data_IF_999575091360
#
_entry.id   IF_999575091360
#
_cell.length_a   1.000
_cell.length_b   1.000
_cell.length_c   1.000
_cell.angle_alpha   90.00
_cell.angle_beta   90.00
_cell.angle_gamma   90.00
#
_symmetry.space_group_name_H-M   'P 1'
#
loop_
_entity.id
_entity.type
_entity.pdbx_description
1 polymer ?
#
# COMPACT_ATOMS: atom_id res chain seq x y z
N UNK A 1 2.34 -0.46 -35.43
CA UNK A 1 2.87 -1.44 -33.50
C UNK A 1 3.55 -2.62 -33.88
N UNK A 2 4.67 -2.34 -32.60
CA UNK A 2 5.81 -3.33 -32.23
C UNK A 2 5.01 -4.85 -32.48
N UNK A 3 5.45 -5.39 -32.55
CA UNK A 3 5.06 -7.37 -32.31
C UNK A 3 5.28 -7.57 -30.76
N UNK A 4 5.40 -6.60 -29.77
CA UNK A 4 5.54 -6.75 -28.92
C UNK A 4 4.59 -6.74 -27.99
N UNK A 5 4.03 -5.09 -28.83
CA UNK A 5 2.88 -4.19 -28.53
C UNK A 5 1.80 -5.43 -28.75
N UNK A 6 2.03 -6.16 -30.10
CA UNK A 6 0.37 -6.78 -30.44
C UNK A 6 -0.01 -8.05 -29.49
N UNK A 7 1.59 -8.53 -29.00
CA UNK A 7 1.30 -9.61 -28.25
C UNK A 7 0.81 -9.46 -26.55
N UNK A 8 0.94 -7.73 -26.41
CA UNK A 8 0.40 -7.34 -25.27
C UNK A 8 -1.28 -7.01 -25.71
N UNK A 9 -1.38 -6.35 -26.22
CA UNK A 9 -2.91 -6.01 -26.60
C UNK A 9 -3.75 -7.88 -26.52
N UNK A 10 -3.31 -8.55 -27.47
CA UNK A 10 -3.69 -10.16 -27.56
C UNK A 10 -3.74 -10.20 -26.25
N UNK A 11 -3.15 -10.20 -25.18
CA UNK A 11 -3.19 -10.66 -23.47
C UNK A 11 -4.31 -10.11 -22.89
N UNK A 12 -4.39 -8.54 -23.30
CA UNK A 12 -5.57 -7.92 -22.88
C UNK A 12 -6.82 -8.46 -22.89
N UNK A 13 -7.31 -8.98 -24.30
CA UNK A 13 -8.32 -8.90 -24.62
C UNK A 13 -8.45 -10.51 -24.38
N UNK A 14 -7.71 -11.25 -23.95
CA UNK A 14 -8.07 -12.87 -23.64
C UNK A 14 -9.35 -12.95 -22.76
N UNK A 15 -10.20 -13.72 -22.52
CA UNK A 15 -11.17 -14.03 -21.22
C UNK A 15 -10.19 -14.20 -19.97
N UNK A 16 -10.49 -13.57 -18.96
CA UNK A 16 -10.15 -13.77 -17.82
C UNK A 16 -10.38 -15.40 -17.38
N UNK A 17 -9.07 -15.80 -16.86
CA UNK A 17 -9.17 -17.25 -16.85
C UNK A 17 -8.71 -18.10 -18.09
N UNK A 18 -8.40 -17.63 -18.82
CA UNK A 18 -7.55 -18.16 -19.93
C UNK A 18 -6.40 -18.64 -20.04
N UNK A 19 -5.87 -19.72 -20.12
CA UNK A 19 -4.80 -20.23 -20.47
C UNK A 19 -4.25 -20.04 -21.35
N UNK A 20 -2.56 -19.82 -21.51
CA UNK A 20 -1.55 -19.45 -22.87
C UNK A 20 -0.44 -19.68 -22.53
N UNK A 21 0.92 -20.53 -23.64
CA UNK A 21 1.80 -20.95 -23.21
C UNK A 21 2.42 -19.63 -24.51
N UNK A 22 3.83 -19.90 -23.88
CA UNK A 22 4.66 -19.30 -25.15
C UNK A 22 4.60 -19.74 -26.42
N UNK A 23 4.67 -21.21 -26.49
CA UNK A 23 4.38 -21.87 -27.72
C UNK A 23 3.10 -21.42 -28.64
N UNK A 24 2.07 -21.43 -27.76
CA UNK A 24 0.64 -20.77 -28.46
C UNK A 24 0.26 -19.50 -28.73
N UNK A 25 1.30 -18.68 -28.11
CA UNK A 25 1.08 -16.95 -28.14
C UNK A 25 2.19 -17.16 -29.51
N UNK A 26 3.73 -17.55 -30.03
CA UNK A 26 4.07 -17.53 -30.93
C UNK A 26 3.74 -17.77 -32.05
N UNK A 27 2.60 -19.22 -32.28
CA UNK A 27 1.99 -19.79 -32.96
C UNK A 27 1.43 -18.85 -33.54
N UNK A 28 0.10 -18.17 -32.82
CA UNK A 28 -1.26 -17.73 -33.03
C UNK A 28 -0.97 -16.18 -33.77
N UNK A 29 0.34 -15.56 -33.35
CA UNK A 29 0.80 -14.12 -33.90
C UNK A 29 1.89 -14.17 -34.67
N UNK A 30 2.46 -15.30 -34.89
CA UNK A 30 3.53 -15.41 -35.74
C UNK A 30 5.11 -14.70 -35.72
N UNK A 31 5.35 -15.07 -34.63
CA UNK A 31 6.42 -14.45 -33.33
C UNK A 31 7.14 -15.67 -32.71
N UNK A 32 8.72 -14.96 -32.74
CA UNK A 32 9.58 -15.76 -32.18
C UNK A 32 9.49 -16.52 -30.40
N UNK A 33 9.52 -17.53 -30.42
CA UNK A 33 9.27 -17.67 -28.62
C UNK A 33 9.92 -16.88 -27.82
N UNK A 34 11.23 -16.04 -28.19
CA UNK A 34 12.08 -15.65 -27.37
C UNK A 34 11.34 -13.85 -27.20
N UNK A 35 10.11 -13.82 -28.23
CA UNK A 35 9.39 -12.60 -28.34
C UNK A 35 8.39 -13.09 -27.38
N UNK A 36 7.59 -13.70 -27.43
CA UNK A 36 6.27 -14.35 -26.80
C UNK A 36 6.44 -14.20 -25.66
N UNK A 37 8.08 -14.92 -24.61
CA UNK A 37 8.39 -14.94 -23.88
C UNK A 37 8.51 -13.40 -22.99
N UNK A 38 9.41 -12.81 -23.73
CA UNK A 38 9.67 -11.46 -23.25
C UNK A 38 8.19 -10.75 -22.98
N UNK A 39 7.21 -10.60 -23.63
CA UNK A 39 5.97 -10.18 -23.80
C UNK A 39 4.93 -10.87 -22.30
N UNK A 40 5.21 -11.80 -22.36
CA UNK A 40 4.46 -12.54 -21.51
C UNK A 40 4.71 -11.86 -19.59
N UNK A 41 6.55 -12.12 -19.98
CA UNK A 41 7.06 -11.53 -18.41
C UNK A 41 6.83 -9.84 -18.09
N UNK A 42 6.83 -9.13 -19.21
CA UNK A 42 6.11 -7.65 -19.35
C UNK A 42 4.76 -7.40 -18.74
N UNK A 43 3.88 -8.20 -19.42
CA UNK A 43 2.29 -8.41 -18.95
C UNK A 43 2.20 -9.22 -17.74
N UNK A 44 3.03 -9.66 -17.29
CA UNK A 44 2.76 -10.74 -15.92
C UNK A 44 3.61 -9.43 -14.70
N UNK A 45 4.77 -8.88 -15.39
CA UNK A 45 4.89 -7.20 -14.15
C UNK A 45 3.69 -6.26 -14.04
N UNK A 46 2.99 -6.30 -15.02
CA UNK A 46 1.53 -5.61 -15.26
C UNK A 46 0.64 -5.87 -14.90
N UNK A 47 0.86 -7.14 -14.11
CA UNK A 47 -0.77 -7.74 -13.71
C UNK A 47 -1.75 -8.12 -14.97
N UNK A 48 -1.32 -8.24 -15.71
CA UNK A 48 -2.32 -8.45 -16.91
C UNK A 48 -2.47 -10.35 -17.10
N UNK A 49 -1.17 -10.80 -16.81
CA UNK A 49 -1.20 -13.01 -16.69
C UNK A 49 -0.64 -12.85 -15.56
N UNK A 50 -0.95 -13.99 -15.10
CA UNK A 50 -0.13 -14.78 -13.67
C UNK A 50 0.79 -15.67 -14.20
N UNK A 51 1.72 -16.48 -13.95
CA UNK A 51 2.81 -17.41 -14.51
C UNK A 51 2.60 -18.56 -13.24
N UNK A 52 2.02 -20.12 -12.99
CA UNK A 52 1.89 -20.29 -11.84
C UNK A 52 2.68 -22.03 -12.12
N UNK A 53 3.19 -22.54 -11.32
CA UNK A 53 3.97 -23.93 -11.47
C UNK A 53 2.60 -25.09 -11.62
N UNK A 54 3.32 -25.53 -12.91
CA UNK A 54 2.21 -26.48 -13.48
C UNK A 54 0.86 -26.27 -14.14
N UNK A 55 0.56 -24.85 -13.87
CA UNK A 55 -0.68 -24.54 -14.95
C UNK A 55 -0.16 -23.36 -15.91
N UNK A 56 0.85 -23.01 -16.19
CA UNK A 56 0.68 -22.28 -17.45
C UNK A 56 1.20 -20.62 -16.86
N UNK A 57 0.47 -19.80 -18.16
CA UNK A 57 0.58 -18.63 -17.98
C UNK A 57 -0.72 -18.77 -18.17
N UNK A 58 -1.72 -17.83 -17.07
CA UNK A 58 -3.03 -17.65 -17.08
C UNK A 58 -3.68 -16.32 -17.30
N UNK A 59 -5.01 -15.88 -18.04
CA UNK A 59 -5.12 -14.35 -18.05
C UNK A 59 -5.99 -14.21 -16.38
N UNK A 60 -5.50 -13.48 -15.69
CA UNK A 60 -5.81 -12.71 -14.42
C UNK A 60 -6.92 -11.25 -14.44
N UNK A 61 -7.73 -11.27 -13.95
CA UNK A 61 -8.45 -10.01 -13.54
C UNK A 61 -7.48 -9.01 -13.39
N UNK A 62 -7.01 -7.78 -14.54
CA UNK A 62 -5.83 -6.90 -13.98
C UNK A 62 -6.49 -6.67 -11.84
N UNK A 63 -5.46 -6.53 -11.07
CA UNK A 63 -5.52 -5.81 -10.44
C UNK A 63 -5.71 -4.29 -10.93
N UNK A 64 -6.57 -3.91 -10.48
CA UNK A 64 -6.85 -2.56 -10.69
C UNK A 64 -5.59 -2.00 -9.98
N UNK A 65 -4.68 -1.56 -10.06
CA UNK A 65 -3.94 -0.20 -9.61
C UNK A 65 -4.76 0.99 -9.87
N UNK A 66 -5.97 1.08 -9.41
CA UNK A 66 -6.29 2.55 -9.10
C UNK A 66 -5.74 2.71 -7.99
N UNK A 67 -4.85 3.72 -8.17
CA UNK A 67 -4.25 4.40 -7.07
C UNK A 67 -5.22 5.56 -6.15
N UNK A 68 -6.88 4.70 -5.93
CA UNK A 68 -7.59 5.34 -4.93
C UNK A 68 -6.66 6.15 -4.14
N UNK A 69 -6.33 7.33 -4.29
CA UNK A 69 -6.13 8.28 -3.32
C UNK A 69 -7.19 9.07 -2.52
N UNK A 70 -6.83 8.82 -1.41
CA UNK A 70 -7.56 9.39 -0.26
C UNK A 70 -7.22 10.48 0.42
N UNK A 71 -8.39 11.44 1.22
CA UNK A 71 -7.88 12.16 1.94
C UNK A 71 -7.83 12.13 3.10
N UNK A 72 -7.11 12.90 3.60
CA UNK A 72 -6.67 12.47 5.27
C UNK A 72 -7.94 13.04 6.22
N UNK A 73 -8.71 13.84 4.76
CA UNK A 73 -10.16 13.91 6.19
C UNK A 73 -10.96 12.83 5.86
N UNK A 74 -10.58 12.23 4.45
CA UNK A 74 -11.62 10.47 4.34
C UNK A 74 -11.12 9.53 5.13
N UNK A 75 -9.72 9.65 5.38
CA UNK A 75 -8.98 8.57 6.64
C UNK A 75 -9.54 9.25 8.15
N UNK A 76 -9.68 10.14 8.50
CA UNK A 76 -9.96 10.35 9.50
C UNK A 76 -11.45 10.04 9.78
N UNK A 77 -12.67 10.12 8.87
CA UNK A 77 -13.60 9.17 9.07
C UNK A 77 -13.60 8.25 9.03
N UNK A 78 -12.97 7.13 7.89
CA UNK A 78 -12.50 5.74 8.32
C UNK A 78 -12.47 5.30 9.29
N UNK A 79 -11.37 6.16 9.69
CA UNK A 79 -10.76 5.72 10.90
C UNK A 79 -11.63 6.02 12.30
N UNK A 80 -12.33 6.94 12.05
CA UNK A 80 -13.18 7.51 13.22
C UNK A 80 -12.14 8.32 14.21
N UNK A 81 -11.18 9.05 13.64
CA UNK A 81 -10.49 9.53 14.05
C UNK A 81 -10.69 11.26 14.38
N UNK A 82 -10.16 11.19 15.58
CA UNK A 82 -10.33 13.42 16.04
C UNK A 82 -9.38 13.65 15.25
N UNK A 83 -9.72 14.95 14.81
CA UNK A 83 -8.06 15.72 14.26
C UNK A 83 -8.16 16.82 15.02
N UNK A 84 -6.95 16.60 15.54
CA UNK A 84 -5.89 17.50 16.44
C UNK A 84 -5.25 18.26 16.31
N UNK A 85 -4.61 19.01 14.79
CA UNK A 85 -4.02 19.62 14.21
C UNK A 85 -4.29 19.92 12.91
N UNK A 86 -3.68 21.13 11.87
CA UNK A 86 -3.09 20.74 10.77
C UNK A 86 -4.41 20.75 9.47
N UNK A 87 -5.25 21.26 10.36
CA UNK A 87 -6.88 21.42 9.38
C UNK A 87 -6.71 21.51 8.01
N UNK A 88 -5.76 22.63 7.59
CA UNK A 88 -5.61 23.07 6.05
C UNK A 88 -5.11 22.17 5.43
N UNK A 89 -4.55 21.35 5.76
CA UNK A 89 -4.35 19.76 4.99
C UNK A 89 -5.32 19.03 5.19
N UNK A 90 -6.15 18.34 5.31
CA UNK A 90 -6.91 17.49 5.40
C UNK A 90 -7.60 17.21 3.45
N UNK A 91 -7.93 18.15 2.89
CA UNK A 91 -8.30 17.52 1.85
C UNK A 91 -6.66 17.48 0.81
N UNK A 92 -5.73 17.57 1.49
CA UNK A 92 -4.87 16.63 0.73
C UNK A 92 -4.55 15.28 0.18
N UNK A 93 -4.16 14.41 -0.61
CA UNK A 93 -4.94 13.50 -1.19
C UNK A 93 -3.23 12.98 -0.76
N UNK A 94 -3.23 11.29 0.28
CA UNK A 94 -2.20 10.64 0.01
C UNK A 94 -2.42 9.12 -0.64
N UNK A 95 -1.25 8.73 -0.63
CA UNK A 95 -1.61 7.18 -1.74
C UNK A 95 -0.45 6.24 -1.07
N UNK A 96 0.48 6.13 0.53
CA UNK A 96 1.10 5.48 1.06
C UNK A 96 1.20 5.65 2.56
N UNK A 97 0.59 4.57 3.72
CA UNK A 97 1.25 5.18 5.32
C UNK A 97 2.81 4.20 5.70
N UNK A 98 3.37 4.51 6.69
CA UNK A 98 4.31 3.56 6.84
C UNK A 98 3.58 3.57 8.87
N UNK A 99 4.03 2.64 8.88
CA UNK A 99 3.99 2.22 10.67
C UNK A 99 4.99 2.78 11.47
N UNK A 100 5.43 3.29 12.51
CA UNK A 100 6.21 4.14 12.70
C UNK A 100 6.48 3.09 14.36
N UNK A 101 6.80 1.51 14.33
CA UNK A 101 7.19 1.31 14.91
C UNK A 101 8.55 0.84 15.18
N UNK A 102 9.28 1.56 14.04
CA UNK A 102 10.67 1.44 13.58
C UNK A 102 11.76 2.44 14.81
N UNK A 103 12.75 2.29 14.83
CA UNK A 103 13.99 3.26 15.28
C UNK A 103 13.90 4.72 14.12
N UNK A 104 14.21 5.84 14.81
CA UNK A 104 14.45 6.71 13.90
C UNK A 104 15.23 6.83 12.74
N UNK A 105 15.89 6.29 13.13
CA UNK A 105 17.06 6.27 11.85
C UNK A 105 16.22 4.87 11.11
N UNK A 106 15.60 4.43 10.94
CA UNK A 106 15.34 3.01 10.18
C UNK A 106 13.85 3.83 9.32
N UNK A 107 12.96 4.49 10.01
CA UNK A 107 11.60 4.81 9.35
C UNK A 107 12.38 6.01 8.28
N UNK A 108 13.18 6.80 8.51
CA UNK A 108 13.50 8.01 7.51
C UNK A 108 13.04 7.17 6.26
N UNK A 109 13.59 5.81 6.16
CA UNK A 109 13.94 5.42 4.45
C UNK A 109 12.26 4.97 4.10
N UNK A 110 11.95 5.43 5.01
CA UNK A 110 9.99 4.58 4.94
C UNK A 110 8.86 5.91 4.46
N UNK A 111 9.46 6.96 4.76
CA UNK A 111 8.91 8.54 5.08
C UNK A 111 8.91 8.79 3.30
N UNK A 112 7.96 8.98 3.04
CA UNK A 112 7.61 9.61 1.61
C UNK A 112 7.22 10.87 1.44
N UNK A 113 7.18 12.35 0.47
CA UNK A 113 6.28 13.22 0.98
C UNK A 113 4.91 12.97 0.50
N UNK A 114 3.76 13.78 1.56
CA UNK A 114 2.53 13.77 1.62
C UNK A 114 2.34 12.18 1.83
N UNK A 115 2.90 11.70 2.68
CA UNK A 115 2.66 9.79 3.32
C UNK A 115 1.69 10.45 4.31
N UNK A 116 1.60 9.10 5.22
CA UNK A 116 0.65 9.19 6.73
C UNK A 116 2.08 7.80 7.55
N UNK A 117 1.93 8.63 8.77
CA UNK A 117 2.49 7.78 9.31
C UNK A 117 1.93 7.10 10.76
N UNK A 118 1.14 6.13 10.93
CA UNK A 118 0.51 5.64 11.89
C UNK A 118 1.67 5.38 13.21
N UNK A 119 1.46 5.66 14.62
CA UNK A 119 2.48 5.77 15.32
C UNK A 119 1.82 5.40 16.59
N UNK A 120 2.30 4.89 17.84
CA UNK A 120 1.32 5.36 18.76
C UNK A 120 2.41 6.55 19.78
N UNK A 121 2.74 6.29 21.05
CA UNK A 121 2.85 7.46 22.02
C UNK A 121 4.47 8.20 21.63
N UNK A 122 4.78 7.68 20.68
CA UNK A 122 6.51 7.71 20.16
C UNK A 122 6.36 9.46 19.69
N UNK A 123 6.72 10.28 20.53
CA UNK A 123 6.57 11.85 19.88
C UNK A 123 7.78 12.29 19.41
N UNK A 124 9.01 11.37 19.29
CA UNK A 124 10.25 11.91 18.51
C UNK A 124 9.96 11.14 16.88
N UNK A 125 8.93 9.91 17.14
CA UNK A 125 8.59 9.54 15.35
C UNK A 125 7.44 10.62 15.22
N UNK A 126 6.57 10.99 15.85
CA UNK A 126 5.56 12.25 15.02
C UNK A 126 6.14 13.31 14.59
N UNK A 127 7.11 13.68 15.75
CA UNK A 127 7.80 15.01 15.21
C UNK A 127 8.56 14.69 13.72
N UNK A 128 9.34 13.65 13.86
CA UNK A 128 9.87 13.45 12.56
C UNK A 128 9.58 12.83 11.37
N UNK A 129 8.22 12.62 11.42
CA UNK A 129 7.16 12.41 10.49
C UNK A 129 6.58 13.95 9.92
N UNK A 130 6.46 15.22 10.58
CA UNK A 130 5.84 16.00 10.29
C UNK A 130 7.05 16.87 9.94
N UNK A 131 8.19 17.06 10.12
CA UNK A 131 9.31 16.84 9.52
C UNK A 131 9.26 16.60 8.65
N UNK A 132 9.56 15.66 8.10
CA UNK A 132 9.55 15.10 6.23
C UNK A 132 7.84 14.86 5.97
N UNK A 133 7.14 16.24 6.00
CA UNK A 133 5.97 16.04 5.36
C UNK A 133 5.04 14.84 5.48
N UNK A 134 4.86 14.47 6.08
CA UNK A 134 4.14 13.22 6.49
C UNK A 134 2.68 13.41 7.60
N UNK A 135 1.63 13.36 7.14
CA UNK A 135 0.60 13.17 8.30
C UNK A 135 0.82 11.96 9.71
N UNK A 136 0.26 12.79 10.58
CA UNK A 136 0.29 11.18 11.43
C UNK A 136 -1.16 10.96 11.93
N UNK A 137 -1.37 10.29 12.18
CA UNK A 137 -2.42 9.33 13.00
C UNK A 137 -1.75 8.37 14.31
N UNK A 138 -1.79 9.82 15.39
CA UNK A 138 -1.57 8.16 16.51
C UNK A 138 -2.90 7.32 17.29
N UNK A 139 -2.70 6.45 17.22
CA UNK A 139 -3.48 5.06 17.65
C UNK A 139 -3.26 5.00 19.25
N UNK A 140 -4.84 4.34 19.65
CA UNK A 140 -4.73 3.81 21.36
C UNK A 140 -5.13 4.96 22.12
N UNK A 141 -5.68 5.94 21.60
CA UNK A 141 -5.77 6.85 22.14
C UNK A 141 -4.83 7.85 23.11
N UNK A 142 -3.92 7.75 22.27
CA UNK A 142 -2.60 8.75 23.63
C UNK A 142 -2.42 10.27 22.90
N UNK A 143 -1.99 10.57 24.58
CA UNK A 143 -2.35 12.18 24.43
C UNK A 143 -0.69 12.74 22.93
N UNK A 144 -1.34 13.61 22.52
CA UNK A 144 0.03 13.69 21.69
C UNK A 144 0.43 15.18 22.08
N UNK A 145 1.37 15.53 22.39
CA UNK A 145 2.39 16.49 22.76
C UNK A 145 2.37 18.02 22.31
N UNK A 146 2.10 18.90 22.57
CA UNK A 146 2.11 20.65 22.29
C UNK A 146 2.90 20.85 21.58
N UNK A 147 4.21 20.69 21.21
CA UNK A 147 5.15 20.59 20.74
C UNK A 147 4.77 20.08 19.29
N UNK A 148 3.98 18.54 19.00
CA UNK A 148 3.64 18.41 17.67
C UNK A 148 2.87 18.76 16.97
N UNK A 149 1.47 19.17 17.95
CA UNK A 149 0.26 19.95 17.75
C UNK A 149 0.83 21.40 17.12
N UNK A 150 1.91 22.19 17.50
CA UNK A 150 2.14 23.10 17.23
C UNK A 150 2.97 23.55 15.91
N UNK A 151 3.67 22.25 15.19
CA UNK A 151 4.98 21.99 14.48
C UNK A 151 3.57 21.32 13.16
N UNK A 152 2.60 20.84 12.93
CA UNK A 152 1.38 20.28 12.49
C UNK A 152 0.74 21.59 11.79
N UNK A 153 0.37 22.58 12.97
CA UNK A 153 -0.35 23.82 12.73
C UNK A 153 0.69 24.53 11.41
N UNK A 154 1.87 24.71 12.12
CA UNK A 154 3.07 25.62 11.33
C UNK A 154 3.25 25.25 10.52
N UNK A 155 2.84 23.68 9.63
CA UNK A 155 3.08 23.68 8.55
C UNK A 155 2.01 22.95 7.63
N UNK A 156 0.70 23.52 8.61
CA UNK A 156 -0.83 22.85 8.04
C UNK A 156 -0.71 21.66 7.29
N UNK A 157 0.10 20.34 8.35
CA UNK A 157 0.06 19.04 8.13
C UNK A 157 -1.11 18.07 9.26
N UNK A 158 -1.58 17.27 8.72
CA UNK A 158 -2.70 16.89 9.83
C UNK A 158 -2.10 15.65 11.08
N UNK A 159 -2.60 16.08 12.07
CA UNK A 159 -2.68 15.45 13.12
C UNK A 159 -3.82 14.97 13.70
N UNK A 160 -3.70 13.19 13.23
CA UNK A 160 -5.07 12.35 13.56
C UNK A 160 -4.90 11.76 15.13
N UNK A 161 -5.90 11.80 15.78
CA UNK A 161 -5.96 10.64 16.94
C UNK A 161 -7.17 9.87 16.54
N UNK A 162 -6.87 8.22 16.71
CA UNK A 162 -8.23 7.46 16.99
C UNK A 162 -7.65 6.01 18.40
N UNK A 163 -9.17 5.70 19.01
CA UNK A 163 -8.77 4.98 19.94
C UNK A 163 -8.59 4.27 19.87
N UNK A 164 -8.57 3.07 18.56
CA UNK A 164 -8.01 2.14 17.82
C UNK A 164 -7.06 1.31 18.06
N UNK A 165 -6.36 0.58 18.23
CA UNK A 165 -4.49 -0.02 18.15
C UNK A 165 -4.69 -0.11 16.69
N UNK A 166 -3.34 0.26 16.58
CA UNK A 166 -2.37 -0.04 15.60
C UNK A 166 -2.84 -1.05 14.33
N UNK A 167 -3.09 -1.97 14.30
CA UNK A 167 -3.23 -2.96 13.58
C UNK A 167 -4.63 -2.92 12.99
N UNK A 168 -5.51 -2.50 13.81
CA UNK A 168 -7.19 -1.84 13.40
C UNK A 168 -6.96 -0.68 12.40
N UNK A 169 -6.08 0.23 13.15
CA UNK A 169 -6.74 1.28 11.80
C UNK A 169 -5.71 1.19 10.82
N UNK A 170 -4.72 0.79 10.57
CA UNK A 170 -4.06 -0.06 9.29
C UNK A 170 -4.87 -0.96 8.68
N UNK A 171 -5.63 -1.90 8.65
CA UNK A 171 -6.39 -2.46 8.45
C UNK A 171 -7.77 -2.10 7.68
N UNK A 172 -8.39 -0.74 9.04
CA UNK A 172 -9.38 0.17 7.85
C UNK A 172 -8.93 1.10 6.79
N UNK A 173 -7.26 1.83 6.81
CA UNK A 173 -6.73 2.26 5.76
C UNK A 173 -6.62 1.47 4.50
N UNK A 174 -6.26 0.16 4.64
CA UNK A 174 -5.87 -0.66 3.66
C UNK A 174 -7.09 -1.26 2.28
N UNK A 175 -8.30 -1.44 3.15
CA UNK A 175 -9.68 -1.58 3.33
C UNK A 175 -10.37 -0.26 2.52
N UNK A 176 -9.78 0.79 2.63
CA UNK A 176 -10.61 1.52 2.10
C UNK A 176 -9.30 2.35 0.84
N UNK A 177 -8.01 2.24 0.98
CA UNK A 177 -6.75 2.40 -0.34
C UNK A 177 -7.24 1.11 -1.13
N UNK A 178 -8.06 0.06 -1.73
CA UNK A 178 -8.44 -1.30 -1.88
C UNK A 178 -7.34 -1.60 -2.86
N UNK A 179 -6.43 -1.11 -3.29
CA UNK A 179 -5.83 -1.52 -4.09
C UNK A 179 -3.97 -0.92 -3.51
N UNK A 180 -3.68 -0.09 -3.11
CA UNK A 180 -2.07 0.60 -2.32
C UNK A 180 -1.83 -0.72 -1.70
N UNK A 181 -0.49 -0.71 -2.37
CA UNK A 181 0.95 -1.47 -2.36
C UNK A 181 1.41 -0.79 -0.88
N UNK A 182 0.97 -1.83 -0.01
CA UNK A 182 1.72 -1.35 1.45
C UNK A 182 3.19 -1.97 1.26
N UNK A 183 3.75 -1.01 1.31
CA UNK A 183 5.57 -1.22 1.86
C UNK A 183 5.66 -1.17 3.34
N UNK A 184 5.84 -2.41 3.33
CA UNK A 184 6.69 -2.79 4.54
C UNK A 184 5.36 -4.08 4.88
N UNK A 185 5.85 -4.61 5.78
CA UNK A 185 5.60 -5.71 6.86
C UNK A 185 4.46 -5.96 7.53
N UNK A 186 2.86 -5.24 6.83
CA UNK A 186 1.78 -5.83 7.47
C UNK A 186 1.82 -7.57 7.79
N UNK A 187 2.71 -7.92 6.68
CA UNK A 187 3.40 -9.58 6.87
C UNK A 187 4.00 -9.68 7.96
N UNK A 188 4.35 -8.56 8.48
CA UNK A 188 5.46 -8.84 9.89
C UNK A 188 4.77 -9.04 11.16
N UNK A 189 3.78 -7.25 10.77
CA UNK A 189 2.55 -6.95 11.77
C UNK A 189 1.86 -8.32 12.07
N UNK A 190 1.33 -8.88 11.08
CA UNK A 190 0.38 -9.95 10.86
C UNK A 190 1.37 -11.06 11.86
N UNK A 191 2.43 -12.00 11.68
CA UNK A 191 3.40 -12.45 12.00
C UNK A 191 3.73 -12.23 13.79
N UNK A 192 3.91 -11.03 13.92
CA UNK A 192 3.92 -10.69 15.68
C UNK A 192 2.69 -10.59 16.27
N UNK A 193 2.03 -10.21 15.51
CA UNK A 193 0.08 -10.58 16.40
C UNK A 193 -0.54 -11.78 16.04
N UNK A 194 -0.36 -12.74 15.30
CA UNK A 194 -0.73 -13.92 15.35
C UNK A 194 -0.58 -14.53 16.71
N UNK A 195 -1.24 -14.62 18.05
CA UNK A 195 -1.54 -14.96 19.05
C UNK A 195 -0.98 -16.29 19.42
N UNK A 196 -0.03 -16.80 20.10
CA UNK A 196 0.27 -18.32 20.11
C UNK A 196 -0.96 -19.18 20.40
N UNK A 197 -1.06 -19.44 19.76
CA UNK A 197 -2.74 -20.86 20.28
C UNK A 197 -2.17 -21.90 19.69
N UNK A 198 -0.75 -21.54 18.84
CA UNK A 198 -0.66 -23.40 18.59
C UNK A 198 0.73 -24.15 19.54
N UNK A 199 1.36 -23.28 20.27
CA UNK A 199 1.93 -24.20 21.42
C UNK A 199 0.61 -24.86 22.43
N UNK A 200 0.42 -26.04 21.87
CA UNK A 200 -0.33 -26.77 22.88
C UNK A 200 0.94 -27.05 23.60
N UNK A 201 0.54 -27.21 25.14
CA UNK A 201 1.07 -27.68 25.78
C UNK A 201 0.53 -29.51 26.04
N UNK A 202 1.70 -30.08 25.88
CA UNK A 202 1.71 -31.70 26.45
C UNK A 202 2.01 -31.38 27.82
#
# INVERSE_FOLDING_TARGET
>A
MSKHQEILSYLEELPIGKRVSVRSISNHLGVSDGTAYRAIKEAENRGIVETRPRSGTIRVKPKKVAIERLTYAEIAEVTSSEVLAGQEGLEREFSKFSIGAMTEQNIRSYLHDGGLVIVGDRTRIQLLALENENAVLVTGGFYVQDDVLELANKKGIPVLRSKDDTFTVATMINKALSNVQIKTDILTVEKLYRPSHEYGFL
#
